data_IF_248255725235
#
_entry.id   IF_248255725235
#
_cell.length_a   1.000
_cell.length_b   1.000
_cell.length_c   1.000
_cell.angle_alpha   90.00
_cell.angle_beta   90.00
_cell.angle_gamma   90.00
#
_symmetry.space_group_name_H-M   'P 1'
#
loop_
_entity.id
_entity.type
_entity.pdbx_description
1 polymer ?
#
# COMPACT_ATOMS: atom_id res chain seq x y z
N UNK A 1 -34.52 -59.70 -10.70
CA UNK A 1 -35.30 -59.06 -9.35
C UNK A 1 -34.61 -59.71 -8.29
N UNK A 2 -32.98 -58.96 -8.04
CA UNK A 2 -32.34 -58.80 -6.51
C UNK A 2 -31.30 -57.93 -6.77
N UNK A 3 -31.12 -56.33 -5.52
CA UNK A 3 -30.27 -55.29 -6.35
C UNK A 3 -29.01 -56.06 -5.34
N UNK A 4 -27.74 -55.89 -5.73
CA UNK A 4 -26.99 -56.24 -5.03
C UNK A 4 -26.57 -54.67 -4.13
N UNK A 5 -26.00 -55.27 -3.11
CA UNK A 5 -25.68 -54.02 -2.10
C UNK A 5 -24.58 -53.22 -2.03
N UNK A 6 -24.99 -51.82 -2.26
CA UNK A 6 -23.68 -50.80 -1.72
C UNK A 6 -23.19 -51.09 -0.48
N UNK A 7 -21.53 -50.98 -0.74
CA UNK A 7 -20.63 -51.20 0.11
C UNK A 7 -19.46 -49.59 0.57
N UNK A 8 -20.51 -49.33 1.73
CA UNK A 8 -20.15 -47.53 2.12
C UNK A 8 -18.90 -48.36 3.08
N UNK A 9 -17.78 -48.02 2.37
CA UNK A 9 -16.27 -47.58 3.50
C UNK A 9 -16.21 -46.70 4.64
N UNK A 10 -16.38 -47.11 5.80
CA UNK A 10 -15.82 -46.20 7.19
C UNK A 10 -15.05 -45.83 7.23
N UNK A 11 -14.06 -44.90 7.33
CA UNK A 11 -13.01 -44.21 7.28
C UNK A 11 -12.95 -44.11 8.91
N UNK A 12 -11.82 -45.26 9.77
CA UNK A 12 -11.46 -44.83 11.45
C UNK A 12 -10.96 -43.78 11.39
N UNK A 13 -11.32 -42.61 12.35
CA UNK A 13 -10.15 -41.69 12.75
C UNK A 13 -9.26 -42.47 13.87
N UNK A 14 -7.88 -42.14 13.98
CA UNK A 14 -7.49 -42.85 15.27
C UNK A 14 -7.63 -41.58 16.44
N UNK A 15 -7.17 -42.10 17.14
CA UNK A 15 -7.41 -42.16 18.86
C UNK A 15 -6.03 -40.40 19.57
N UNK A 16 -6.56 -40.13 19.75
CA UNK A 16 -6.06 -38.73 20.57
C UNK A 16 -4.91 -39.77 21.97
N UNK A 17 -4.02 -39.03 21.65
CA UNK A 17 -2.53 -39.42 23.10
C UNK A 17 -2.59 -38.24 23.34
N UNK A 18 -2.92 -38.08 24.87
CA UNK A 18 -2.44 -36.59 25.25
C UNK A 18 -0.89 -36.89 25.74
N UNK A 19 -0.33 -35.24 25.50
CA UNK A 19 1.21 -35.13 26.61
C UNK A 19 0.40 -33.78 27.48
N UNK A 20 0.75 -34.15 28.55
CA UNK A 20 0.21 -32.90 29.81
C UNK A 20 1.74 -32.38 29.70
N UNK A 21 1.02 -30.88 29.61
CA UNK A 21 2.57 -30.26 29.88
C UNK A 21 2.29 -29.20 31.08
N UNK A 22 3.39 -29.06 32.28
CA UNK A 22 3.03 -28.35 33.42
C UNK A 22 2.28 -27.36 33.69
N UNK A 23 1.88 -26.69 34.15
CA UNK A 23 1.33 -24.97 34.32
C UNK A 23 2.37 -25.08 35.08
N UNK A 24 3.59 -23.71 34.30
CA UNK A 24 4.03 -22.44 35.27
C UNK A 24 3.20 -21.47 35.70
N UNK A 25 3.01 -21.00 36.65
CA UNK A 25 2.54 -19.27 37.37
C UNK A 25 3.21 -18.54 37.34
N UNK A 26 2.66 -17.61 37.33
CA UNK A 26 3.06 -16.38 37.60
C UNK A 26 4.23 -15.13 37.50
N UNK A 27 3.33 -13.83 36.64
CA UNK A 27 3.77 -13.05 36.98
C UNK A 27 2.62 -11.99 36.24
N UNK A 28 1.45 -11.73 36.06
CA UNK A 28 0.67 -10.59 36.33
C UNK A 28 1.11 -9.56 36.54
N UNK A 29 1.96 -8.36 35.61
CA UNK A 29 2.36 -7.18 36.11
C UNK A 29 0.67 -6.41 35.69
N UNK A 30 -0.22 -6.05 36.60
CA UNK A 30 -2.13 -5.48 36.42
C UNK A 30 -1.08 -4.01 36.58
N UNK A 31 -1.12 -3.09 35.54
CA UNK A 31 -1.46 -2.05 35.07
C UNK A 31 -2.68 -0.87 35.26
N UNK A 32 -2.63 -0.26 36.70
CA UNK A 32 -3.59 0.14 36.89
C UNK A 32 -3.94 1.39 36.43
N UNK A 33 -4.30 1.80 35.50
CA UNK A 33 -5.05 3.50 35.24
C UNK A 33 -6.37 3.85 35.88
N UNK A 34 -5.51 4.66 36.69
CA UNK A 34 -6.43 5.15 37.97
C UNK A 34 -7.51 6.32 36.92
N UNK A 35 -9.10 6.08 37.13
CA UNK A 35 -10.08 6.86 36.61
C UNK A 35 -10.10 8.07 37.37
N UNK A 36 -9.51 9.57 36.76
CA UNK A 36 -10.04 10.18 37.15
C UNK A 36 -11.46 11.02 36.90
N UNK A 37 -12.25 10.95 37.47
CA UNK A 37 -13.34 11.67 36.80
C UNK A 37 -13.44 13.05 37.23
N UNK A 38 -13.59 13.96 36.66
CA UNK A 38 -14.46 15.36 36.65
C UNK A 38 -15.55 15.68 35.92
N UNK A 39 -16.35 15.40 36.32
CA UNK A 39 -18.22 15.63 36.23
C UNK A 39 -18.58 16.91 36.30
N UNK A 40 -18.36 18.25 35.52
CA UNK A 40 -19.46 19.06 35.61
C UNK A 40 -20.17 19.41 34.45
N UNK A 41 -20.89 20.79 33.84
CA UNK A 41 -22.13 20.02 33.30
C UNK A 41 -22.60 21.01 32.26
N UNK A 42 -23.40 19.92 31.84
CA UNK A 42 -24.33 20.51 30.70
C UNK A 42 -24.09 22.18 29.71
N UNK A 43 -24.13 22.10 28.36
CA UNK A 43 -24.23 22.66 27.69
C UNK A 43 -25.51 22.42 26.30
N UNK A 44 -26.73 22.98 26.26
CA UNK A 44 -27.36 22.46 24.95
C UNK A 44 -26.94 22.82 23.73
N UNK A 45 -27.90 21.80 22.57
CA UNK A 45 -27.69 21.24 20.95
C UNK A 45 -27.71 22.91 20.29
N UNK A 46 -26.96 22.95 19.75
CA UNK A 46 -27.05 23.57 18.49
C UNK A 46 -26.53 23.03 17.18
N UNK A 47 -27.44 22.42 16.36
CA UNK A 47 -27.05 22.30 14.93
C UNK A 47 -26.76 23.38 14.18
N UNK A 48 -25.13 23.51 13.80
CA UNK A 48 -24.43 24.24 13.06
C UNK A 48 -24.47 23.25 11.62
N UNK A 49 -25.34 23.05 11.19
CA UNK A 49 -24.76 23.04 9.61
C UNK A 49 -23.31 23.34 9.13
N UNK A 50 -22.17 22.89 9.14
CA UNK A 50 -21.57 23.28 8.49
C UNK A 50 -20.98 22.41 7.50
N UNK A 51 -21.32 23.55 6.38
CA UNK A 51 -20.73 23.22 4.41
C UNK A 51 -19.34 23.50 4.46
N UNK A 52 -18.94 21.95 5.11
CA UNK A 52 -17.46 22.06 4.83
C UNK A 52 -17.42 21.15 2.96
N UNK A 53 -17.30 22.65 2.15
CA UNK A 53 -16.93 21.99 0.64
C UNK A 53 -15.41 21.78 0.05
N UNK A 54 -14.88 20.66 0.83
CA UNK A 54 -13.62 20.23 0.12
C UNK A 54 -13.24 20.18 -1.21
N UNK A 55 -13.13 21.19 -1.89
CA UNK A 55 -12.04 21.27 -2.76
C UNK A 55 -11.38 22.50 -2.56
N UNK A 56 -10.45 22.55 -1.54
CA UNK A 56 -9.61 23.72 -1.55
C UNK A 56 -8.32 23.43 -2.63
N UNK A 57 -8.60 24.36 -3.84
CA UNK A 57 -7.66 25.16 -4.65
C UNK A 57 -7.04 25.96 -3.80
N UNK A 58 -6.30 25.26 -3.01
CA UNK A 58 -5.50 25.71 -2.22
C UNK A 58 -4.46 27.01 -2.48
N UNK A 59 -5.28 28.47 -2.36
CA UNK A 59 -4.32 29.71 -2.19
C UNK A 59 -2.80 29.14 -1.63
N UNK A 60 -1.74 30.03 -2.58
CA UNK A 60 -0.29 29.82 -1.65
C UNK A 60 -0.63 30.81 -0.62
N UNK A 61 -0.64 29.83 0.68
CA UNK A 61 -0.23 30.55 1.94
C UNK A 61 1.20 30.31 2.02
N UNK A 62 2.16 31.72 2.06
CA UNK A 62 3.11 32.10 2.14
C UNK A 62 4.05 30.78 3.51
N UNK A 63 4.10 29.35 3.13
CA UNK A 63 4.45 28.31 4.07
C UNK A 63 5.41 28.77 4.19
N UNK A 64 6.01 28.12 5.93
CA UNK A 64 7.17 28.09 6.43
C UNK A 64 8.63 27.38 4.69
N UNK A 65 9.51 28.45 4.92
CA UNK A 65 10.41 27.65 4.43
C UNK A 65 11.36 26.48 5.08
N UNK A 66 11.85 24.72 4.60
CA UNK A 66 12.17 24.23 4.84
C UNK A 66 13.18 25.07 5.95
N UNK A 67 13.84 24.04 7.48
CA UNK A 67 14.88 23.93 7.76
C UNK A 67 16.38 23.75 7.53
N UNK A 68 17.43 24.22 7.83
CA UNK A 68 18.71 23.65 7.18
C UNK A 68 19.30 22.67 8.64
N UNK A 69 18.74 22.93 9.83
CA UNK A 69 18.44 21.56 10.73
C UNK A 69 17.77 21.42 10.79
N UNK A 70 18.14 19.80 11.00
CA UNK A 70 16.64 18.73 11.54
C UNK A 70 16.38 18.69 12.49
N UNK A 71 16.69 19.47 13.73
CA UNK A 71 15.70 19.72 15.06
C UNK A 71 15.64 20.78 15.04
N UNK A 72 15.11 22.04 14.20
CA UNK A 72 14.99 23.24 14.13
C UNK A 72 13.54 22.98 12.74
N UNK A 73 13.41 21.93 12.48
CA UNK A 73 12.04 21.47 11.08
C UNK A 73 10.82 22.10 11.83
N UNK A 74 10.43 22.83 11.31
CA UNK A 74 8.78 23.31 11.17
C UNK A 74 7.93 22.05 11.30
N UNK A 75 6.82 22.20 12.22
CA UNK A 75 5.76 21.36 12.35
C UNK A 75 4.93 21.95 10.81
N UNK A 76 4.43 20.81 10.09
CA UNK A 76 3.85 21.50 8.78
C UNK A 76 2.62 20.03 8.81
N UNK A 77 1.69 20.33 8.15
CA UNK A 77 0.72 19.18 8.01
C UNK A 77 -0.08 19.18 6.21
N UNK A 78 -0.82 18.92 5.79
CA UNK A 78 -1.46 18.91 4.31
C UNK A 78 -1.34 20.21 3.83
N UNK A 79 -1.07 20.13 2.43
CA UNK A 79 -0.56 21.13 1.75
C UNK A 79 0.52 21.89 0.70
N UNK A 80 0.63 22.79 0.37
CA UNK A 80 1.70 23.39 -0.78
C UNK A 80 2.31 23.85 0.16
N UNK A 81 3.87 23.70 0.22
CA UNK A 81 5.12 24.71 0.61
C UNK A 81 6.34 24.71 -0.59
N UNK A 82 7.41 25.53 -0.35
CA UNK A 82 7.77 26.11 -1.33
C UNK A 82 9.17 26.08 -0.14
N UNK A 83 10.19 25.41 -0.86
CA UNK A 83 11.74 25.71 -0.51
C UNK A 83 12.72 26.00 -1.14
N UNK A 84 14.04 26.05 -0.40
CA UNK A 84 15.45 26.47 -1.65
C UNK A 84 16.45 25.80 -1.20
N UNK A 85 17.35 25.29 -1.61
CA UNK A 85 18.52 24.29 -1.00
C UNK A 85 19.84 25.24 -0.95
N UNK A 86 19.69 26.51 -1.50
CA UNK A 86 20.98 27.80 -1.61
C UNK A 86 21.59 27.54 -0.92
N UNK A 87 21.16 27.84 0.58
CA UNK A 87 21.30 28.20 1.44
C UNK A 87 22.21 27.27 3.04
N UNK A 88 21.34 25.72 2.11
CA UNK A 88 21.56 24.59 2.94
C UNK A 88 22.31 23.89 3.02
N UNK A 89 23.00 23.25 4.01
CA UNK A 89 23.92 22.14 3.86
C UNK A 89 23.71 21.02 4.23
N UNK A 90 24.52 19.90 3.86
CA UNK A 90 24.27 17.97 3.81
C UNK A 90 24.33 18.21 5.23
N UNK A 91 23.49 17.47 5.97
CA UNK A 91 23.38 17.01 7.28
C UNK A 91 24.50 16.11 7.46
N UNK A 92 25.57 15.68 8.30
CA UNK A 92 26.75 15.13 8.46
C UNK A 92 26.25 13.33 8.91
N UNK A 93 24.96 13.73 9.66
CA UNK A 93 24.44 12.36 10.24
C UNK A 93 23.74 11.83 9.48
N UNK A 94 23.07 11.73 8.47
CA UNK A 94 22.58 11.37 7.23
C UNK A 94 23.26 11.40 6.08
N UNK A 95 24.04 12.00 5.76
CA UNK A 95 25.19 12.46 4.53
C UNK A 95 24.34 12.29 3.54
N UNK A 96 23.49 13.17 3.32
CA UNK A 96 22.32 13.66 2.61
C UNK A 96 20.65 12.39 1.94
N UNK A 97 19.97 13.24 1.97
CA UNK A 97 18.52 12.32 1.53
C UNK A 97 18.63 10.91 0.69
N UNK A 98 18.44 9.68 0.85
CA UNK A 98 18.90 8.80 0.72
C UNK A 98 20.15 8.35 0.67
N UNK A 99 21.13 8.55 2.01
CA UNK A 99 22.23 8.10 1.87
C UNK A 99 23.34 8.91 0.36
N UNK A 100 22.61 9.83 -0.49
CA UNK A 100 22.79 10.19 -1.78
C UNK A 100 24.22 11.88 -1.54
N UNK A 101 24.04 12.30 -0.37
CA UNK A 101 25.20 13.40 -0.56
C UNK A 101 24.41 14.77 -0.50
N UNK A 102 24.60 15.50 -0.95
CA UNK A 102 23.97 16.50 -1.00
C UNK A 102 23.39 17.94 -0.21
N UNK A 103 22.83 18.78 -0.33
CA UNK A 103 22.38 20.03 0.63
C UNK A 103 20.92 19.43 0.85
N UNK A 104 20.35 19.23 2.01
CA UNK A 104 19.66 18.78 2.63
C UNK A 104 18.26 19.93 3.92
N UNK A 105 17.00 20.13 3.14
CA UNK A 105 16.00 21.00 4.01
C UNK A 105 15.10 19.89 4.62
N UNK A 106 14.57 20.61 6.08
CA UNK A 106 14.11 19.76 7.16
C UNK A 106 12.24 20.06 7.28
N UNK A 107 11.43 19.31 7.19
CA UNK A 107 10.24 19.63 8.09
C UNK A 107 9.82 18.85 8.62
N UNK A 108 8.91 18.99 9.97
CA UNK A 108 7.94 17.84 10.46
C UNK A 108 6.97 18.24 9.89
N UNK A 109 6.52 16.75 9.44
CA UNK A 109 4.87 16.42 9.07
C UNK A 109 3.95 15.62 10.47
N UNK A 110 2.97 16.47 10.14
CA UNK A 110 2.12 16.34 11.53
C UNK A 110 0.85 15.72 10.30
N UNK A 111 -0.03 14.12 10.97
CA UNK A 111 -0.83 13.42 10.53
C UNK A 111 -1.71 13.58 11.87
N UNK A 112 -2.72 14.51 11.41
CA UNK A 112 -3.81 14.58 12.71
C UNK A 112 -4.69 13.60 12.79
N UNK A 113 -5.27 13.43 11.70
CA UNK A 113 -6.40 11.75 11.74
C UNK A 113 -5.38 10.38 11.41
N UNK A 114 -6.16 9.51 11.31
CA UNK A 114 -5.48 8.22 10.41
C UNK A 114 -5.99 8.08 9.38
N UNK A 115 -4.21 8.58 8.52
CA UNK A 115 -4.05 8.94 6.95
C UNK A 115 -3.55 8.10 6.08
N UNK A 116 -3.04 8.25 4.81
CA UNK A 116 -2.36 7.83 4.16
C UNK A 116 -1.67 9.56 3.44
N UNK A 117 -0.54 9.10 3.55
CA UNK A 117 0.92 10.12 3.77
C UNK A 117 1.20 10.58 2.26
N UNK A 118 1.30 11.26 1.08
CA UNK A 118 1.73 11.29 0.36
C UNK A 118 2.47 12.37 0.04
N UNK A 119 3.58 12.67 0.13
CA UNK A 119 4.76 13.87 -0.91
C UNK A 119 5.54 13.92 -1.63
N UNK A 120 4.61 14.79 -2.65
CA UNK A 120 4.97 15.07 -4.29
C UNK A 120 6.37 16.42 -4.37
N UNK A 121 7.13 16.13 -4.72
CA UNK A 121 8.06 17.41 -4.70
C UNK A 121 9.00 17.59 -6.21
N UNK A 122 8.86 18.40 -6.39
CA UNK A 122 9.65 18.88 -7.79
C UNK A 122 10.32 20.56 -7.97
N UNK A 123 12.03 20.47 -7.85
CA UNK A 123 12.75 21.30 -8.10
C UNK A 123 13.03 21.87 -9.87
N UNK A 124 13.24 22.88 -9.58
CA UNK A 124 13.23 23.99 -10.75
C UNK A 124 14.21 23.47 -11.81
N UNK A 125 14.41 22.31 -12.66
CA UNK A 125 15.51 21.78 -13.69
C UNK A 125 16.05 20.65 -12.49
N UNK A 126 15.81 20.48 -11.18
CA UNK A 126 16.36 19.26 -10.77
C UNK A 126 14.82 18.24 -10.20
N UNK A 127 15.39 17.04 -10.08
CA UNK A 127 14.50 15.87 -9.47
C UNK A 127 14.53 15.83 -7.87
N UNK A 128 14.35 16.36 -6.95
CA UNK A 128 14.46 16.51 -5.38
C UNK A 128 14.32 15.11 -4.93
N UNK A 129 14.76 14.11 -4.03
CA UNK A 129 14.99 13.30 -2.78
C UNK A 129 14.20 13.67 -1.86
N UNK A 130 13.44 12.42 -1.37
CA UNK A 130 12.77 12.53 -0.42
C UNK A 130 13.10 11.70 0.91
N UNK A 131 13.06 11.83 1.91
CA UNK A 131 12.83 10.61 3.02
C UNK A 131 12.91 11.29 4.13
N UNK A 132 11.60 9.90 4.89
CA UNK A 132 11.04 9.93 6.11
C UNK A 132 12.03 9.16 7.19
N UNK A 133 12.04 9.79 8.60
CA UNK A 133 12.37 9.21 10.00
C UNK A 133 11.54 9.58 10.86
N UNK A 134 11.45 8.78 11.85
CA UNK A 134 10.43 9.20 13.01
C UNK A 134 10.97 10.97 13.59
N UNK A 135 10.03 10.66 14.70
CA UNK A 135 10.59 12.04 15.01
C UNK A 135 12.21 12.81 15.77
N UNK A 136 12.73 11.54 16.37
CA UNK A 136 14.23 11.58 16.42
C UNK A 136 14.95 12.07 15.35
N UNK A 137 15.59 13.02 15.06
CA UNK A 137 16.52 13.09 14.34
C UNK A 137 16.88 12.13 13.60
N UNK A 138 17.03 11.87 12.16
CA UNK A 138 17.68 11.15 11.05
C UNK A 138 18.58 10.26 11.31
N UNK A 139 19.40 10.31 12.46
CA UNK A 139 20.85 9.28 12.72
C UNK A 139 20.61 8.34 13.42
N UNK A 140 19.18 7.54 13.13
CA UNK A 140 18.85 6.53 13.84
C UNK A 140 18.61 5.27 12.93
N UNK A 141 17.34 5.54 12.21
CA UNK A 141 16.66 4.67 11.37
C UNK A 141 15.72 5.55 9.85
N UNK A 142 16.06 5.76 8.61
CA UNK A 142 15.29 6.05 7.63
C UNK A 142 13.93 4.94 7.82
N UNK A 143 12.88 5.49 7.35
CA UNK A 143 11.23 4.56 7.37
C UNK A 143 11.00 4.61 5.97
N UNK A 144 11.33 5.58 5.13
CA UNK A 144 11.25 5.46 3.55
C UNK A 144 12.51 6.45 2.71
N UNK A 145 12.81 6.32 1.95
CA UNK A 145 13.38 6.99 1.18
C UNK A 145 12.71 6.55 -0.16
N UNK A 146 12.98 7.91 -1.11
CA UNK A 146 12.90 8.17 -2.77
C UNK A 146 13.81 9.03 -3.45
N UNK A 147 14.54 8.16 -4.11
CA UNK A 147 15.34 9.29 -5.21
C UNK A 147 14.47 10.22 -6.19
N UNK A 148 13.72 9.99 -6.32
CA UNK A 148 12.78 10.55 -6.86
C UNK A 148 11.44 11.14 -6.29
N UNK A 149 10.36 11.90 -6.41
CA UNK A 149 8.91 11.90 -6.26
C UNK A 149 7.70 11.36 -6.55
N UNK A 150 6.54 10.74 -5.94
CA UNK A 150 6.14 11.07 -5.01
C UNK A 150 6.96 9.76 -3.85
N UNK A 151 6.81 10.12 -2.87
CA UNK A 151 6.78 9.53 -1.60
C UNK A 151 6.03 9.13 -0.81
N UNK A 152 5.08 7.78 -0.75
CA UNK A 152 3.94 7.79 0.44
C UNK A 152 4.30 6.54 1.15
N UNK A 153 3.76 6.99 2.21
CA UNK A 153 3.17 5.96 3.82
C UNK A 153 1.95 5.55 4.02
N UNK A 154 1.37 4.78 4.24
CA UNK A 154 -0.02 4.06 3.94
C UNK A 154 -0.24 3.76 5.67
N UNK A 155 -1.71 4.32 5.99
CA UNK A 155 -2.30 3.67 7.07
C UNK A 155 -1.33 4.29 8.61
N UNK A 156 -1.24 5.51 8.25
CA UNK A 156 -0.29 6.06 9.85
C UNK A 156 -1.15 6.60 10.56
N UNK A 157 -1.02 6.28 11.75
CA UNK A 157 -1.79 6.81 13.09
C UNK A 157 -2.21 7.98 13.35
N UNK A 158 -3.34 8.71 13.67
CA UNK A 158 -3.90 9.50 14.31
C UNK A 158 -2.61 10.85 15.28
N UNK A 159 -1.95 11.64 15.01
CA UNK A 159 -0.58 12.19 15.98
C UNK A 159 0.47 12.20 15.19
N UNK A 160 0.39 11.06 14.41
CA UNK A 160 1.91 10.36 14.16
C UNK A 160 2.69 11.86 13.42
N UNK A 161 3.81 12.16 13.86
CA UNK A 161 4.99 13.27 13.54
C UNK A 161 5.85 12.63 12.82
N UNK A 162 6.33 12.87 11.70
CA UNK A 162 7.25 12.24 10.78
C UNK A 162 8.33 13.57 10.29
N UNK A 163 9.83 12.87 10.46
CA UNK A 163 10.83 14.09 10.04
C UNK A 163 11.04 13.73 8.33
N UNK A 164 10.55 14.92 7.68
CA UNK A 164 10.62 14.85 6.16
C UNK A 164 12.06 15.70 5.89
N UNK A 165 13.19 14.78 5.16
CA UNK A 165 14.44 15.56 4.51
C UNK A 165 14.10 15.51 2.98
N UNK A 166 14.22 16.72 2.47
CA UNK A 166 13.86 17.00 0.86
C UNK A 166 15.50 16.96 1.05
N UNK A 167 16.31 16.89 -0.48
CA UNK A 167 17.55 17.15 -0.76
C UNK A 167 17.55 16.76 -1.94
N UNK A 168 19.02 16.97 -2.76
CA UNK A 168 19.23 17.25 -4.52
C UNK A 168 20.85 16.21 -4.14
N UNK A 169 21.28 16.15 -5.59
CA UNK A 169 22.36 15.31 -6.03
C UNK A 169 23.26 15.86 -5.74
N UNK A 170 24.32 15.58 -5.38
CA UNK A 170 25.65 16.50 -4.69
C UNK A 170 26.43 16.76 -6.31
N UNK A 171 26.09 16.85 -6.86
CA UNK A 171 26.70 16.94 -8.57
C UNK A 171 25.87 17.92 -9.06
N UNK A 172 24.61 17.92 -9.35
CA UNK A 172 23.50 18.56 -9.44
C UNK A 172 23.44 20.03 -8.41
N UNK A 173 23.37 19.83 -7.48
CA UNK A 173 23.48 20.98 -6.20
C UNK A 173 25.03 22.18 -6.66
N UNK A 174 26.15 20.98 -7.06
CA UNK A 174 27.47 21.61 -6.91
C UNK A 174 27.00 22.33 -8.22
N UNK A 175 27.10 22.36 -8.77
CA UNK A 175 26.49 22.49 -10.89
C UNK A 175 25.75 23.79 -10.95
N UNK A 176 24.63 23.45 -9.39
CA UNK A 176 23.54 24.59 -10.23
C UNK A 176 23.79 26.11 -8.83
N UNK A 177 24.56 25.62 -7.83
CA UNK A 177 24.92 26.48 -6.49
C UNK A 177 25.78 27.64 -7.19
N UNK A 178 26.54 27.00 -8.23
CA UNK A 178 27.91 27.72 -8.74
C UNK A 178 27.10 29.21 -9.41
N UNK A 179 25.75 28.98 -9.88
CA UNK A 179 25.04 30.18 -10.80
C UNK A 179 24.43 31.00 -9.58
N UNK A 180 24.80 32.01 -10.18
CA UNK A 180 24.28 33.70 -9.22
C UNK A 180 22.11 33.09 -9.12
N UNK A 181 21.87 33.20 -7.99
CA UNK A 181 20.19 33.92 -8.16
C UNK A 181 20.00 34.33 -9.19
N UNK A 182 19.05 34.32 -10.37
CA UNK A 182 18.69 35.32 -11.35
C UNK A 182 17.62 36.15 -10.42
N UNK A 183 17.54 37.21 -11.09
CA UNK A 183 17.00 38.11 -9.98
C UNK A 183 15.46 38.02 -10.73
N UNK A 184 14.94 37.93 -12.02
CA UNK A 184 13.86 38.11 -12.53
C UNK A 184 13.50 36.53 -12.94
N UNK A 185 13.63 35.37 -12.42
CA UNK A 185 13.50 34.14 -12.23
C UNK A 185 13.33 33.14 -10.77
N UNK A 186 12.45 32.23 -11.26
CA UNK A 186 12.78 31.19 -10.00
C UNK A 186 14.16 30.53 -10.02
N UNK A 187 14.87 30.67 -8.60
CA UNK A 187 16.01 30.63 -8.39
C UNK A 187 16.17 28.50 -8.64
N UNK A 188 17.12 28.24 -9.87
CA UNK A 188 17.30 26.91 -9.95
C UNK A 188 17.06 25.67 -8.87
N UNK A 189 17.94 26.27 -7.35
CA UNK A 189 17.53 25.44 -6.01
C UNK A 189 16.47 25.49 -5.93
N UNK A 190 15.39 26.46 -6.30
CA UNK A 190 13.87 26.35 -5.54
C UNK A 190 13.22 25.15 -5.91
N UNK A 191 12.33 24.59 -5.25
CA UNK A 191 11.60 23.70 -5.20
C UNK A 191 10.21 23.61 -4.34
N UNK A 192 9.12 23.05 -5.22
CA UNK A 192 7.96 23.34 -5.04
C UNK A 192 7.41 21.83 -4.40
N UNK A 193 6.88 21.49 -3.02
CA UNK A 193 6.47 20.68 -2.14
C UNK A 193 4.95 20.62 -2.34
N UNK A 194 4.27 19.36 -2.10
CA UNK A 194 2.68 19.69 -2.16
C UNK A 194 3.08 17.47 -1.20
N UNK A 195 1.97 18.20 0.36
CA UNK A 195 1.59 16.99 1.13
C UNK A 195 0.48 17.01 1.07
N UNK A 196 -0.39 15.72 0.63
CA UNK A 196 -1.19 14.97 0.68
C UNK A 196 -1.54 13.87 1.59
N UNK A 197 -2.56 14.35 2.42
CA UNK A 197 -3.35 13.37 3.20
C UNK A 197 -4.64 12.85 2.78
N UNK A 198 -4.49 11.27 2.56
CA UNK A 198 -5.99 10.56 2.14
C UNK A 198 -6.49 10.03 3.56
N UNK A 199 -7.33 10.38 3.94
CA UNK A 199 -8.22 9.89 5.44
C UNK A 199 -8.65 8.76 5.40
N UNK A 200 -8.00 7.66 6.32
CA UNK A 200 -8.29 6.31 6.34
C UNK A 200 -9.69 5.95 7.35
N UNK A 201 -10.69 5.75 7.00
CA UNK A 201 -12.11 5.30 7.53
C UNK A 201 -11.92 3.69 8.11
N UNK A 202 -12.27 3.83 9.81
CA UNK A 202 -12.60 2.09 10.15
C UNK A 202 -13.64 1.96 10.07
N UNK A 203 -14.24 0.89 10.19
CA UNK A 203 -15.35 0.12 10.02
C UNK A 203 -16.91 1.13 10.49
N UNK A 204 -17.88 0.79 10.04
CA UNK A 204 -18.81 1.23 10.05
C UNK A 204 -18.94 3.06 9.93
N UNK A 205 -17.84 3.76 9.06
CA UNK A 205 -17.65 5.20 9.19
C UNK A 205 -18.36 5.30 7.38
N UNK A 206 -18.81 6.32 7.56
CA UNK A 206 -19.32 6.79 6.25
C UNK A 206 -18.31 6.85 5.00
N UNK A 207 -18.52 6.37 3.84
CA UNK A 207 -17.22 6.40 2.75
C UNK A 207 -17.42 7.05 1.74
N UNK A 208 -18.68 7.72 1.56
CA UNK A 208 -18.95 8.92 0.39
C UNK A 208 -19.21 10.02 0.98
N UNK A 209 -19.24 10.91 -0.08
CA UNK A 209 -18.35 11.62 -1.21
C UNK A 209 -16.81 10.86 -0.73
N UNK A 210 -16.13 10.10 -2.09
CA UNK A 210 -14.78 9.80 -1.66
C UNK A 210 -13.37 11.35 -1.17
N UNK A 211 -14.23 12.42 -1.25
CA UNK A 211 -13.10 13.31 -0.37
C UNK A 211 -13.16 13.16 1.03
N UNK A 212 -14.02 12.60 1.27
CA UNK A 212 -14.08 11.64 2.73
C UNK A 212 -12.73 11.01 3.25
N UNK A 213 -12.15 10.06 2.22
CA UNK A 213 -11.06 9.24 2.13
C UNK A 213 -11.12 7.86 2.00
N UNK A 214 -10.64 6.71 2.23
CA UNK A 214 -10.68 5.25 1.77
C UNK A 214 -11.07 4.45 3.10
N UNK A 215 -11.48 3.37 2.54
CA UNK A 215 -11.38 2.52 3.89
C UNK A 215 -10.27 1.59 4.06
N UNK A 216 -10.28 1.66 5.36
CA UNK A 216 -9.42 0.56 5.78
C UNK A 216 -9.25 -0.59 4.90
N UNK A 217 -7.90 -1.21 5.21
CA UNK A 217 -7.45 -2.30 4.25
C UNK A 217 -8.61 -3.45 5.42
N UNK A 218 -9.27 -4.78 4.82
CA UNK A 218 -10.39 -5.70 5.23
C UNK A 218 -11.65 -4.68 5.16
N UNK A 219 -11.59 -3.36 4.90
CA UNK A 219 -13.42 -3.18 4.52
C UNK A 219 -13.33 -2.41 3.42
N UNK A 220 -14.91 -2.43 3.03
CA UNK A 220 -15.29 -1.59 1.70
C UNK A 220 -16.11 -0.47 1.90
N UNK A 221 -16.31 0.15 1.07
CA UNK A 221 -17.48 1.68 0.64
C UNK A 221 -18.32 0.57 0.13
N UNK A 222 -19.90 0.40 1.27
CA UNK A 222 -21.03 -0.43 0.85
C UNK A 222 -21.84 0.17 1.68
N UNK A 223 -23.29 0.39 1.16
CA UNK A 223 -24.29 0.24 1.21
C UNK A 223 -24.98 -0.89 2.33
N UNK A 224 -25.65 -0.95 3.27
CA UNK A 224 -26.27 -1.88 4.15
C UNK A 224 -28.05 -2.40 2.96
N UNK A 225 -28.32 -1.15 2.72
CA UNK A 225 -29.85 -1.25 1.90
C UNK A 225 -29.91 -0.38 0.93
N UNK A 226 -30.82 -0.42 0.15
CA UNK A 226 -30.78 0.88 -1.14
C UNK A 226 -31.03 1.75 -0.69
N UNK A 227 -30.65 3.24 -0.86
CA UNK A 227 -31.00 4.44 0.16
C UNK A 227 -30.33 4.87 1.13
N UNK A 228 -29.03 3.57 1.80
CA UNK A 228 -28.43 4.04 3.11
C UNK A 228 -26.98 4.79 2.35
N UNK A 229 -26.40 5.73 3.11
CA UNK A 229 -25.59 6.42 3.04
C UNK A 229 -24.30 4.96 2.83
N UNK A 230 -23.84 4.73 1.69
CA UNK A 230 -22.45 3.98 2.23
C UNK A 230 -21.00 4.27 3.63
N UNK A 231 -20.90 2.80 3.80
CA UNK A 231 -19.94 3.00 5.05
C UNK A 231 -19.13 2.21 4.94
N UNK A 232 -17.95 1.87 5.85
CA UNK A 232 -16.64 1.17 5.22
C UNK A 232 -17.22 -0.44 5.72
N UNK A 233 -17.98 -1.06 5.45
CA UNK A 233 -17.79 -2.69 5.91
C UNK A 233 -17.22 -3.52 5.82
N UNK A 234 -16.96 -4.42 7.16
CA UNK A 234 -15.77 -5.20 7.33
C UNK A 234 -16.36 -6.19 6.32
N UNK A 235 -15.51 -7.06 5.84
CA UNK A 235 -15.47 -8.44 4.58
C UNK A 235 -15.21 -9.25 5.59
N UNK A 236 -15.75 -10.29 5.35
CA UNK A 236 -16.06 -11.30 6.33
C UNK A 236 -14.51 -12.41 5.18
N UNK A 237 -13.56 -12.01 5.45
CA UNK A 237 -12.49 -12.93 5.33
C UNK A 237 -11.25 -12.39 4.91
N UNK A 238 -10.74 -10.91 5.62
CA UNK A 238 -9.43 -10.21 5.41
C UNK A 238 -7.74 -10.78 5.73
N UNK A 239 -7.57 -12.05 5.31
CA UNK A 239 -6.51 -12.53 6.15
C UNK A 239 -6.06 -13.54 5.07
N UNK A 240 -6.11 -13.47 3.83
CA UNK A 240 -5.67 -14.97 3.15
C UNK A 240 -6.00 -16.19 3.35
N UNK A 241 -6.33 -16.39 4.68
CA UNK A 241 -6.62 -17.55 5.39
C UNK A 241 -7.46 -18.65 4.53
N UNK A 242 -8.53 -17.79 4.09
CA UNK A 242 -9.66 -18.50 3.35
C UNK A 242 -9.42 -19.16 1.72
N UNK A 243 -8.23 -18.24 1.35
CA UNK A 243 -8.05 -18.06 -0.06
C UNK A 243 -8.20 -20.05 -0.89
N UNK A 244 -9.11 -19.87 -1.39
CA UNK A 244 -9.26 -20.89 -2.88
C UNK A 244 -7.96 -21.31 -2.82
N UNK A 245 -7.26 -23.06 -2.43
CA UNK A 245 -6.22 -23.19 -3.10
C UNK A 245 -6.50 -23.57 -4.58
N UNK A 246 -6.00 -22.95 -5.47
CA UNK A 246 -6.35 -23.57 -7.16
C UNK A 246 -4.85 -24.08 -7.99
N UNK A 247 -5.40 -25.52 -8.21
CA UNK A 247 -4.10 -26.17 -8.96
C UNK A 247 -3.62 -25.58 -10.38
N UNK A 248 -3.14 -25.11 -10.46
CA UNK A 248 -2.30 -24.59 -11.84
C UNK A 248 -2.20 -25.77 -12.98
N UNK A 249 -2.88 -26.34 -14.29
CA UNK A 249 -2.64 -27.63 -14.35
C UNK A 249 -2.70 -27.27 -16.59
N UNK A 250 -1.31 -26.94 -16.23
CA UNK A 250 -0.94 -26.96 -17.89
C UNK A 250 -1.29 -27.58 -18.68
N UNK A 251 -2.13 -27.73 -19.74
CA UNK A 251 -1.75 -28.29 -20.93
C UNK A 251 -0.42 -28.59 -21.43
N UNK A 252 0.00 -29.58 -22.48
CA UNK A 252 0.76 -29.69 -23.28
C UNK A 252 1.87 -28.67 -24.01
N UNK A 253 0.56 -27.20 -24.31
CA UNK A 253 1.08 -26.34 -25.10
C UNK A 253 1.94 -25.36 -23.81
N UNK A 254 1.72 -25.99 -22.80
CA UNK A 254 2.05 -24.68 -21.34
C UNK A 254 0.83 -23.84 -20.86
N UNK A 255 -0.43 -23.74 -21.61
CA UNK A 255 -1.22 -23.27 -21.50
C UNK A 255 -2.46 -23.72 -20.23
N UNK A 256 -2.91 -22.18 -19.26
CA UNK A 256 -4.39 -23.13 -18.90
C UNK A 256 -5.65 -22.03 -18.52
N UNK A 257 -6.53 -22.47 -18.35
CA UNK A 257 -7.31 -21.31 -17.88
C UNK A 257 -8.45 -21.28 -16.89
N UNK A 258 -8.34 -20.36 -15.83
CA UNK A 258 -9.39 -20.30 -14.73
C UNK A 258 -10.24 -19.45 -14.95
N UNK A 259 -11.63 -20.31 -14.53
CA UNK A 259 -12.75 -19.74 -14.86
C UNK A 259 -13.03 -18.63 -13.31
N UNK A 260 -13.45 -17.26 -13.23
CA UNK A 260 -13.64 -16.37 -12.09
C UNK A 260 -15.18 -16.33 -12.20
N UNK A 261 -15.90 -16.93 -10.88
CA UNK A 261 -17.26 -16.13 -11.53
C UNK A 261 -17.88 -15.28 -10.38
N UNK A 262 -17.78 -14.13 -10.74
CA UNK A 262 -17.95 -12.59 -10.04
C UNK A 262 -18.93 -13.09 -8.86
N UNK A 263 -19.88 -13.87 -9.37
CA UNK A 263 -20.95 -14.14 -8.26
C UNK A 263 -21.22 -15.05 -7.00
N UNK A 264 -19.40 -15.47 -7.13
CA UNK A 264 -19.14 -15.96 -5.42
C UNK A 264 -18.45 -15.19 -4.89
N UNK A 265 -18.66 -15.25 -3.32
CA UNK A 265 -18.46 -14.14 -2.53
C UNK A 265 -16.87 -14.05 -2.45
N UNK A 266 -16.84 -12.16 -2.27
CA UNK A 266 -15.91 -11.72 -2.96
C UNK A 266 -15.40 -11.26 -0.99
N UNK A 267 -14.47 -11.88 -0.44
CA UNK A 267 -14.21 -11.67 1.06
C UNK A 267 -13.12 -10.83 1.33
N UNK A 268 -12.11 -10.27 0.24
CA UNK A 268 -11.17 -9.44 0.43
C UNK A 268 -10.80 -8.25 0.16
N UNK A 269 -10.29 -6.98 -0.11
CA UNK A 269 -9.83 -6.35 -0.11
C UNK A 269 -8.60 -5.87 0.16
N UNK A 270 -7.54 -5.66 -0.66
CA UNK A 270 -6.23 -5.61 -0.26
C UNK A 270 -6.10 -4.41 -1.00
N UNK A 271 -4.78 -3.33 -0.42
CA UNK A 271 -4.02 -1.98 -1.64
C UNK A 271 -3.31 -2.82 -2.31
N UNK A 272 -3.27 -2.91 -3.64
CA UNK A 272 -1.83 -3.33 -4.62
C UNK A 272 -0.94 -1.97 -4.91
N UNK A 273 0.44 -2.34 -5.95
CA UNK A 273 1.02 -0.59 -6.04
C UNK A 273 0.30 -0.38 -7.16
N UNK A 274 0.11 -0.72 -7.55
CA UNK A 274 -0.81 -0.68 -9.33
C UNK A 274 -2.45 0.02 -8.94
N UNK A 275 -3.05 -0.01 -7.98
CA UNK A 275 -4.21 -0.34 -8.04
C UNK A 275 -4.85 -1.12 -6.47
N UNK A 276 -6.48 -0.89 -6.70
CA UNK A 276 -6.83 -1.89 -5.78
C UNK A 276 -7.43 -1.48 -4.22
N UNK A 277 -6.80 -0.32 -3.63
CA UNK A 277 -7.00 0.32 -2.88
C UNK A 277 -8.37 -0.02 -2.63
N UNK A 278 -9.52 -0.30 -1.80
CA UNK A 278 -10.44 -0.84 -1.63
C UNK A 278 -11.85 -1.47 -2.55
N UNK A 279 -11.21 -2.51 -3.90
CA UNK A 279 -11.84 -3.45 -4.30
C UNK A 279 -12.36 -4.65 -3.84
N UNK A 280 -13.47 -4.88 -4.40
CA UNK A 280 -13.27 -6.13 -3.98
C UNK A 280 -12.82 -7.53 -4.92
N UNK A 281 -11.99 -8.15 -3.80
CA UNK A 281 -11.38 -9.06 -4.20
C UNK A 281 -11.57 -10.66 -4.29
N UNK A 282 -11.41 -11.36 -5.32
CA UNK A 282 -11.40 -12.59 -4.97
C UNK A 282 -9.62 -13.35 -5.00
N UNK A 283 -9.22 -13.75 -3.53
CA UNK A 283 -7.81 -14.57 -3.71
C UNK A 283 -7.87 -16.10 -4.24
N UNK A 284 -7.01 -16.27 -4.55
CA UNK A 284 -6.87 -17.76 -5.05
C UNK A 284 -5.22 -17.95 -4.77
N UNK A 285 -5.16 -19.03 -3.95
CA UNK A 285 -3.75 -19.61 -3.44
C UNK A 285 -3.13 -20.64 -4.72
N UNK A 286 -2.20 -20.22 -5.47
CA UNK A 286 -1.69 -20.95 -6.72
C UNK A 286 -1.07 -22.04 -6.32
N UNK A 287 -1.18 -23.53 -6.54
CA UNK A 287 -0.51 -24.48 -6.76
C UNK A 287 0.47 -24.41 -7.61
N UNK A 288 1.93 -23.68 -8.08
CA UNK A 288 2.31 -23.50 -8.91
C UNK A 288 3.13 -24.76 -10.03
N UNK A 289 2.77 -25.18 -10.66
CA UNK A 289 3.23 -26.11 -12.20
C UNK A 289 4.57 -26.50 -11.71
N UNK A 290 4.52 -27.62 -12.60
CA UNK A 290 6.09 -28.19 -12.51
C UNK A 290 6.47 -27.11 -13.80
N UNK A 291 7.68 -26.38 -13.84
CA UNK A 291 8.03 -25.84 -14.90
C UNK A 291 9.31 -25.77 -14.93
N UNK A 292 10.12 -25.90 -16.58
CA UNK A 292 11.27 -25.96 -16.64
C UNK A 292 12.22 -24.83 -15.90
N UNK A 293 13.61 -24.59 -15.72
CA UNK A 293 13.88 -23.86 -15.46
C UNK A 293 14.22 -22.52 -16.13
N UNK A 294 13.94 -21.50 -15.72
CA UNK A 294 13.78 -20.15 -16.83
C UNK A 294 12.49 -20.09 -17.47
N UNK A 295 11.75 -20.58 -16.96
CA UNK A 295 10.46 -20.13 -17.04
C UNK A 295 9.46 -19.28 -15.91
N UNK A 296 8.51 -18.25 -16.72
CA UNK A 296 7.96 -17.86 -15.55
C UNK A 296 6.47 -18.07 -16.08
N UNK A 297 5.30 -17.64 -15.40
CA UNK A 297 4.32 -18.01 -15.48
C UNK A 297 3.34 -16.66 -15.78
N UNK A 298 3.15 -16.52 -16.83
CA UNK A 298 1.91 -15.71 -17.18
C UNK A 298 0.25 -15.82 -16.58
N UNK A 299 -0.45 -14.28 -16.30
CA UNK A 299 -1.91 -14.53 -16.31
C UNK A 299 -2.02 -13.42 -16.56
N UNK A 300 -3.43 -13.39 -17.36
CA UNK A 300 -3.42 -12.42 -18.20
C UNK A 300 -5.07 -12.31 -17.78
N UNK A 301 -5.68 -11.41 -18.18
CA UNK A 301 -7.19 -11.26 -18.59
C UNK A 301 -7.71 -9.89 -19.52
N UNK A 302 -8.68 -10.43 -20.45
CA UNK A 302 -8.96 -9.36 -21.42
C UNK A 302 -10.20 -8.44 -21.04
N UNK A 303 -10.54 -8.70 -19.79
CA UNK A 303 -11.41 -7.65 -19.49
C UNK A 303 -11.03 -6.72 -18.87
N UNK A 304 -10.99 -5.16 -19.23
CA UNK A 304 -10.19 -4.28 -19.22
C UNK A 304 -10.51 -3.18 -17.57
N UNK A 305 -11.49 -4.01 -16.84
CA UNK A 305 -11.96 -3.40 -15.67
C UNK A 305 -11.83 -4.27 -14.45
N UNK A 306 -10.72 -5.48 -14.90
CA UNK A 306 -10.72 -6.52 -13.73
C UNK A 306 -8.99 -6.25 -13.66
N UNK A 307 -8.85 -6.14 -12.49
CA UNK A 307 -6.80 -5.88 -11.78
C UNK A 307 -6.49 -6.79 -11.37
N UNK A 308 -4.95 -7.34 -11.32
CA UNK A 308 -4.22 -8.73 -11.37
C UNK A 308 -3.38 -7.97 -10.17
N UNK A 309 -3.39 -8.60 -9.16
CA UNK A 309 -1.97 -8.93 -8.16
C UNK A 309 -1.76 -10.13 -8.23
N UNK A 310 -0.28 -10.42 -7.47
CA UNK A 310 0.60 -11.52 -6.77
C UNK A 310 1.23 -11.04 -5.64
N UNK A 311 1.40 -11.76 -4.54
CA UNK A 311 2.39 -11.95 -3.21
C UNK A 311 2.45 -12.98 -3.07
N UNK A 312 3.80 -13.16 -2.49
CA UNK A 312 4.58 -13.82 -2.41
C UNK A 312 5.74 -14.18 -1.57
N UNK A 313 6.43 -14.26 -0.29
CA UNK A 313 5.71 -15.61 0.18
C UNK A 313 4.49 -15.59 0.90
N UNK A 314 4.28 -14.58 1.77
CA UNK A 314 2.62 -14.46 2.52
C UNK A 314 1.74 -13.57 1.48
N UNK A 315 0.66 -13.20 2.26
CA UNK A 315 -0.36 -12.38 1.74
C UNK A 315 -0.29 -10.45 2.09
N UNK A 316 0.84 -10.10 2.57
CA UNK A 316 1.29 -8.70 2.98
C UNK A 316 1.26 -7.80 1.47
N UNK A 317 1.16 -6.62 1.56
CA UNK A 317 1.44 -6.11 0.51
C UNK A 317 3.34 -5.93 0.23
N UNK A 318 3.76 -5.83 1.01
CA UNK A 318 5.13 -5.92 1.10
C UNK A 318 5.68 -7.34 0.43
N UNK A 319 4.89 -8.63 0.39
CA UNK A 319 5.22 -9.56 -0.49
C UNK A 319 4.91 -9.44 -1.90
N UNK A 320 4.53 -7.92 -2.33
CA UNK A 320 3.78 -8.28 -3.68
C UNK A 320 5.09 -8.47 -4.81
N UNK A 321 5.01 -9.72 -5.84
CA UNK A 321 5.93 -9.71 -6.33
C UNK A 321 5.41 -8.62 -7.87
N UNK A 322 4.27 -8.71 -8.37
CA UNK A 322 3.16 -8.06 -9.80
C UNK A 322 2.44 -7.32 -9.43
N UNK A 323 1.65 -6.63 -9.83
CA UNK A 323 0.65 -6.34 -10.32
C UNK A 323 0.41 -5.60 -11.29
N UNK A 324 -1.19 -5.29 -11.97
CA UNK A 324 -2.08 -5.05 -12.97
C UNK A 324 -3.15 -4.20 -12.57
N UNK A 325 -3.23 -3.05 -12.76
CA UNK A 325 -4.67 -2.15 -13.25
C UNK A 325 -5.39 -2.67 -14.24
N UNK A 326 -6.56 -2.54 -13.35
CA UNK A 326 -8.09 -2.28 -14.33
C UNK A 326 -8.68 -1.42 -14.68
N UNK A 327 -7.87 -0.33 -15.44
CA UNK A 327 -7.69 0.61 -15.96
C UNK A 327 -8.46 1.30 -17.28
N UNK A 328 -9.28 0.29 -17.86
CA UNK A 328 -9.16 0.09 -19.28
C UNK A 328 -8.19 -0.66 -20.53
N UNK A 329 -7.56 -1.37 -19.64
CA UNK A 329 -5.83 -2.39 -20.57
C UNK A 329 -6.52 -3.55 -19.66
N UNK A 330 -6.33 -4.47 -20.69
CA UNK A 330 -6.16 -5.91 -20.07
C UNK A 330 -5.18 -5.91 -18.83
N UNK A 331 -5.37 -6.56 -18.15
CA UNK A 331 -4.27 -6.68 -17.15
C UNK A 331 -3.08 -7.96 -16.97
N UNK A 332 -2.19 -7.78 -17.03
CA UNK A 332 -1.16 -8.78 -16.97
C UNK A 332 -0.28 -8.89 -15.95
N UNK A 333 0.26 -10.20 -15.15
CA UNK A 333 1.22 -9.97 -13.97
C UNK A 333 2.17 -11.60 -15.00
N UNK A 334 3.40 -11.71 -13.91
CA UNK A 334 4.02 -12.91 -14.02
C UNK A 334 5.06 -13.12 -13.16
N UNK A 335 4.81 -14.06 -13.19
CA UNK A 335 5.13 -14.74 -11.85
C UNK A 335 6.67 -15.49 -12.36
N UNK A 336 7.84 -14.90 -11.65
CA UNK A 336 9.31 -15.46 -12.27
C UNK A 336 9.74 -16.37 -11.18
N UNK A 337 10.59 -16.96 -11.26
CA UNK A 337 11.77 -18.03 -10.52
C UNK A 337 10.44 -19.09 -9.90
N UNK A 338 9.86 -19.38 -11.04
CA UNK A 338 8.48 -20.54 -10.33
C UNK A 338 9.47 -21.44 -9.92
N UNK A 339 10.44 -22.30 -10.40
CA UNK A 339 11.21 -23.13 -9.78
C UNK A 339 11.65 -23.05 -8.06
N UNK A 340 12.12 -21.93 -8.09
CA UNK A 340 12.64 -21.73 -6.80
C UNK A 340 11.45 -21.28 -6.25
N UNK A 341 10.41 -20.40 -5.89
CA UNK A 341 9.19 -20.58 -5.45
C UNK A 341 8.49 -22.36 -5.00
N UNK A 342 8.19 -23.14 -6.34
CA UNK A 342 7.89 -24.02 -5.90
C UNK A 342 9.36 -24.92 -4.92
N UNK A 343 10.08 -24.56 -4.93
CA UNK A 343 11.42 -26.05 -4.39
C UNK A 343 11.41 -25.01 -3.08
N UNK A 344 10.94 -23.91 -2.74
CA UNK A 344 10.83 -23.34 -1.41
C UNK A 344 9.48 -23.83 -0.53
N UNK A 345 8.10 -24.52 -1.15
CA UNK A 345 7.01 -24.34 -0.81
C UNK A 345 6.18 -23.32 -0.66
N UNK A 346 6.63 -22.37 -1.58
CA UNK A 346 5.81 -21.41 -1.63
C UNK A 346 5.05 -21.16 -2.51
N UNK A 347 3.86 -20.97 -1.93
CA UNK A 347 2.56 -21.02 -2.83
C UNK A 347 1.83 -19.43 -3.13
N UNK A 348 1.80 -19.30 -4.32
CA UNK A 348 2.13 -17.49 -4.23
C UNK A 348 0.41 -17.04 -4.07
N UNK A 349 -0.45 -15.96 -3.70
CA UNK A 349 -1.27 -15.32 -3.49
C UNK A 349 -1.72 -14.71 -4.80
N UNK A 350 -2.88 -14.88 -5.48
CA UNK A 350 -3.93 -14.24 -6.98
C UNK A 350 -4.98 -13.41 -6.28
N UNK A 351 -4.71 -11.93 -6.20
CA UNK A 351 -5.59 -10.99 -6.43
C UNK A 351 -6.34 -10.84 -7.64
N UNK A 352 -7.36 -11.32 -7.61
CA UNK A 352 -8.40 -10.42 -8.55
C UNK A 352 -9.26 -9.20 -8.40
N UNK A 353 -9.15 -8.26 -8.73
CA UNK A 353 -9.87 -7.05 -8.05
C UNK A 353 -10.98 -6.88 -9.60
N UNK A 354 -12.09 -7.03 -8.75
CA UNK A 354 -13.30 -6.74 -9.17
C UNK A 354 -13.53 -5.92 -9.66
N UNK A 355 -14.69 -4.66 -10.50
CA UNK A 355 -15.17 -3.55 -10.51
C UNK A 355 -16.21 -3.69 -10.04
N UNK A 356 -16.86 -2.36 -8.85
CA UNK A 356 -18.10 -2.38 -8.32
C UNK A 356 -18.94 -3.08 -9.30
N UNK A 357 -19.92 -3.72 -8.38
CA UNK A 357 -20.93 -4.34 -8.39
C UNK A 357 -21.19 -5.39 -9.60
N UNK A 358 -20.08 -5.49 -9.74
CA UNK A 358 -19.96 -7.32 -10.36
C UNK A 358 -20.09 -8.43 -10.18
N UNK A 359 -20.84 -8.32 -8.78
CA UNK A 359 -21.64 -9.74 -8.34
C UNK A 359 -23.00 -10.04 -9.50
N UNK A 360 -23.15 -9.62 -10.43
CA UNK A 360 -24.40 -9.67 -11.79
C UNK A 360 -23.82 -10.23 -12.93
N UNK A 361 -22.14 -10.10 -12.90
CA UNK A 361 -21.36 -9.94 -14.12
C UNK A 361 -21.40 -11.35 -14.76
N UNK A 362 -21.43 -11.90 -15.43
CA UNK A 362 -21.10 -13.05 -15.97
C UNK A 362 -19.77 -13.44 -16.13
N UNK A 363 -19.01 -15.02 -15.50
CA UNK A 363 -17.68 -15.18 -15.40
C UNK A 363 -17.44 -15.22 -16.35
N UNK A 364 -15.91 -15.20 -15.79
CA UNK A 364 -14.84 -14.48 -17.19
C UNK A 364 -13.70 -15.60 -17.11
N UNK A 365 -13.18 -15.73 -17.90
CA UNK A 365 -11.33 -16.34 -17.84
C UNK A 365 -10.44 -15.45 -17.55
N UNK A 366 -9.03 -15.99 -17.01
CA UNK A 366 -7.93 -15.92 -16.45
C UNK A 366 -7.37 -16.56 -17.32
N UNK A 367 -6.34 -16.51 -18.60
CA UNK A 367 -5.82 -17.09 -19.50
C UNK A 367 -3.74 -17.41 -18.86
N UNK A 368 -3.93 -18.21 -18.29
CA UNK A 368 -2.52 -17.99 -17.51
C UNK A 368 -1.73 -19.01 -19.23
N UNK A 369 0.19 -18.74 -18.78
CA UNK A 369 0.71 -19.41 -19.98
C UNK A 369 2.35 -19.52 -19.59
N UNK A 370 2.73 -20.57 -19.50
CA UNK A 370 4.56 -20.71 -19.48
C UNK A 370 5.29 -19.43 -20.34
N UNK A 371 6.05 -18.68 -19.97
CA UNK A 371 6.74 -17.98 -20.98
C UNK A 371 7.79 -17.82 -20.38
N UNK A 372 8.83 -17.28 -21.57
CA UNK A 372 10.39 -17.39 -20.99
C UNK A 372 10.56 -16.57 -19.67
N UNK A 373 11.48 -16.71 -18.55
CA UNK A 373 11.94 -15.67 -17.88
C UNK A 373 12.09 -13.95 -17.91
N UNK A 374 11.51 -13.41 -17.86
CA UNK A 374 11.82 -11.68 -18.58
C UNK A 374 13.15 -11.47 -17.97
N UNK A 375 14.40 -11.16 -18.61
CA UNK A 375 15.59 -10.68 -18.28
C UNK A 375 15.28 -9.30 -17.78
N UNK A 376 16.25 -9.29 -16.35
CA UNK A 376 16.09 -8.08 -15.04
C UNK A 376 16.69 -7.25 -16.66
N UNK A 377 15.77 -6.10 -16.98
CA UNK A 377 16.80 -5.04 -18.00
C UNK A 377 17.97 -3.93 -17.50
N UNK A 378 18.73 -4.27 -18.08
CA UNK A 378 20.09 -3.68 -17.61
C UNK A 378 20.98 -4.32 -16.59
N UNK A 379 21.90 -5.34 -16.88
CA UNK A 379 23.60 -5.44 -16.83
C UNK A 379 24.02 -5.61 -18.00
N UNK A 380 24.52 -4.20 -18.62
CA UNK A 380 25.56 -4.95 -19.67
C UNK A 380 26.46 -6.00 -19.42
N UNK A 381 26.08 -7.05 -20.25
CA UNK A 381 26.90 -7.89 -19.82
C UNK A 381 29.01 -7.39 -19.91
N UNK A 382 29.16 -7.92 -18.39
CA UNK A 382 31.32 -7.56 -18.49
C UNK A 382 31.65 -8.52 -19.75
N UNK A 383 32.48 -8.11 -20.21
CA UNK A 383 33.02 -8.59 -21.60
C UNK A 383 33.89 -9.90 -21.18
#
# INVERSE_FOLDING_TARGET
>A
MSPAAHRTARVLAPARAGLRVPVAAGLGLALTLAHVGCTAPGAETTEGAATEDSTTTGVWAEAPAPADACAEALLVSHGRYRGNLRTMTADEAIRGVCGGGGADGFLRVEVPVRADLTVAARGVGFAPRLSFAPDDCLGGREIACAVDAPLALQDLAAGTVLRLAVGIDPAVFSDLNQKPAPEDAPDPLSYDLEIGLTRVLGAGEVCEPASRGRCVAGTLCMASAPGDAPECTTLPADTCSTALHTPVVLSEGGEAALVVDPALPQTDAHAHTCGGAGLRERVLQLDLPAAPPARALEITVSRPDVGLAVRAPGCLATDELACAAGTGAPAQVVIGRLGSLRAAGVAPYLFIELPPDSERDPAFTLNLRLVPEPTPWGVPGAP
#
